data_IF_566572941502
#
_entry.id   IF_566572941502
#
_cell.length_a   1.000
_cell.length_b   1.000
_cell.length_c   1.000
_cell.angle_alpha   90.00
_cell.angle_beta   90.00
_cell.angle_gamma   90.00
#
_symmetry.space_group_name_H-M   'P 1'
#
loop_
_entity.id
_entity.type
_entity.pdbx_description
1 polymer ?
#
# COMPACT_ATOMS: atom_id res chain seq x y z
N UNK A 1 -8.78 -8.88 -4.09
CA UNK A 1 -6.84 -9.06 -4.21
C UNK A 1 -6.18 -8.12 -2.87
N UNK A 2 -5.23 -9.24 -3.01
CA UNK A 2 -4.46 -8.39 -1.33
C UNK A 2 -3.13 -8.77 -1.89
N UNK A 3 -2.18 -8.42 -0.67
CA UNK A 3 -0.35 -8.55 -0.65
C UNK A 3 -0.33 -9.77 -1.09
N UNK A 4 -0.63 -11.02 -1.51
CA UNK A 4 -0.55 -12.17 -2.11
C UNK A 4 -0.60 -12.15 -3.22
N UNK A 5 -1.32 -11.00 -4.01
CA UNK A 5 -1.60 -11.03 -5.62
C UNK A 5 -0.74 -10.03 -5.76
N UNK A 6 0.85 -10.48 -5.90
CA UNK A 6 1.78 -9.26 -6.23
C UNK A 6 1.63 -7.76 -7.34
N UNK A 7 1.20 -8.86 -8.12
CA UNK A 7 1.48 -7.92 -9.59
C UNK A 7 -0.44 -7.52 -9.82
N UNK A 8 -1.45 -7.61 -9.17
CA UNK A 8 -2.56 -7.23 -8.89
C UNK A 8 -2.95 -5.85 -8.52
N UNK A 9 -3.48 -4.70 -8.69
CA UNK A 9 -4.09 -3.74 -7.97
C UNK A 9 -5.05 -4.14 -7.20
N UNK A 10 -5.30 -3.73 -5.87
CA UNK A 10 -6.63 -4.47 -5.13
C UNK A 10 -7.69 -3.61 -5.26
N UNK A 11 -7.56 -2.34 -4.64
CA UNK A 11 -8.70 -0.95 -5.10
C UNK A 11 -7.93 0.32 -5.00
N UNK A 12 -9.26 1.32 -5.82
CA UNK A 12 -8.67 2.35 -5.18
C UNK A 12 -10.08 3.61 -4.74
N UNK A 13 -9.04 4.78 -4.47
CA UNK A 13 -10.23 5.56 -3.90
C UNK A 13 -9.91 7.02 -4.52
N UNK A 14 -11.04 7.95 -4.29
CA UNK A 14 -10.58 9.56 -4.64
C UNK A 14 -11.63 9.92 -3.46
N UNK A 15 -10.94 10.37 -2.32
CA UNK A 15 -11.36 10.49 -1.25
C UNK A 15 -12.49 12.09 -1.18
N UNK A 16 -13.66 11.94 -0.86
CA UNK A 16 -14.89 13.13 -1.24
C UNK A 16 -14.26 14.48 -0.32
N UNK A 17 -13.79 14.65 0.70
CA UNK A 17 -12.79 15.32 1.71
C UNK A 17 -11.47 15.66 1.05
N UNK A 18 -11.23 15.08 0.22
CA UNK A 18 -9.31 15.19 -0.45
C UNK A 18 -9.49 15.16 -1.75
N UNK A 19 -10.35 15.83 -2.37
CA UNK A 19 -10.38 15.39 -3.77
C UNK A 19 -9.29 15.74 -4.57
N UNK A 20 -7.85 16.22 -4.55
CA UNK A 20 -6.94 16.12 -5.00
C UNK A 20 -6.19 14.68 -4.90
N UNK A 21 -6.22 14.01 -4.10
CA UNK A 21 -5.87 12.72 -3.44
C UNK A 21 -6.42 11.21 -4.71
N UNK A 22 -5.73 10.77 -4.93
CA UNK A 22 -6.09 9.48 -5.62
C UNK A 22 -5.77 8.01 -4.81
N UNK A 23 -5.63 7.59 -3.62
CA UNK A 23 -5.61 6.56 -2.57
C UNK A 23 -5.90 5.47 -3.27
N UNK A 24 -4.28 4.61 -4.11
CA UNK A 24 -4.44 3.25 -4.19
C UNK A 24 -3.92 2.36 -3.33
N UNK A 25 -5.34 1.31 -3.05
CA UNK A 25 -5.17 0.50 -1.47
C UNK A 25 -4.63 -0.76 -1.47
N UNK A 26 -3.20 -1.38 -0.86
CA UNK A 26 -2.96 -2.66 -0.53
C UNK A 26 -3.68 -3.24 0.60
N UNK A 27 -4.26 -4.30 0.24
CA UNK A 27 -4.66 -5.09 1.76
C UNK A 27 -3.56 -5.74 2.18
N UNK A 28 -3.41 -5.88 3.43
CA UNK A 28 -2.83 -7.11 3.80
C UNK A 28 -3.22 -7.53 4.96
N UNK A 29 -3.33 -9.17 4.93
CA UNK A 29 -4.17 -9.50 6.07
C UNK A 29 -3.14 -10.62 6.66
N UNK A 30 -2.25 -10.71 6.33
CA UNK A 30 -1.10 -11.62 6.66
C UNK A 30 -0.14 -10.90 8.37
N UNK A 31 -0.03 -12.05 9.36
CA UNK A 31 0.67 -12.04 10.71
C UNK A 31 1.97 -12.07 10.19
N UNK A 32 2.17 -11.16 10.65
CA UNK A 32 4.21 -10.94 10.75
C UNK A 32 4.98 -12.51 10.92
N UNK A 33 4.49 -12.45 12.16
CA UNK A 33 5.42 -14.58 12.31
C UNK A 33 6.52 -13.91 12.91
N UNK A 34 7.61 -14.87 13.11
CA UNK A 34 8.57 -14.71 13.58
C UNK A 34 9.72 -14.17 12.77
N UNK A 35 10.92 -13.81 12.68
CA UNK A 35 11.43 -13.22 12.48
C UNK A 35 12.30 -13.62 10.82
N UNK A 36 11.92 -14.40 10.32
CA UNK A 36 12.12 -15.29 9.06
C UNK A 36 10.67 -15.18 8.17
N UNK A 37 9.71 -15.52 8.93
CA UNK A 37 8.50 -15.08 8.04
C UNK A 37 8.31 -13.53 7.90
N UNK A 38 8.83 -12.57 9.12
CA UNK A 38 8.75 -11.25 9.02
C UNK A 38 9.59 -11.05 7.35
N UNK A 39 10.60 -11.68 7.59
CA UNK A 39 11.52 -11.65 5.81
C UNK A 39 10.88 -11.69 4.69
N UNK A 40 10.47 -12.63 4.50
CA UNK A 40 9.07 -13.35 3.59
C UNK A 40 8.20 -12.42 3.25
N UNK A 41 7.48 -11.72 4.35
CA UNK A 41 6.28 -11.10 4.31
C UNK A 41 6.89 -9.53 3.68
N UNK A 42 7.73 -9.39 4.49
CA UNK A 42 8.65 -7.68 4.10
C UNK A 42 8.85 -8.06 2.05
N UNK A 43 9.21 -9.49 1.81
CA UNK A 43 9.50 -9.37 0.65
C UNK A 43 7.98 -9.18 -0.81
N UNK A 44 7.17 -10.07 -0.05
CA UNK A 44 5.72 -9.68 -0.46
C UNK A 44 5.23 -8.46 -0.74
N UNK A 45 5.52 -7.63 0.80
CA UNK A 45 4.85 -6.50 0.13
C UNK A 45 5.66 -5.25 -0.55
N UNK A 46 7.27 -5.61 -0.32
CA UNK A 46 8.09 -4.83 -1.31
C UNK A 46 7.72 -4.91 -3.18
N UNK A 47 7.43 -6.50 -3.37
CA UNK A 47 6.84 -6.99 -4.37
C UNK A 47 5.53 -6.05 -5.13
N UNK A 48 4.82 -6.26 -4.07
CA UNK A 48 3.20 -5.22 -4.15
C UNK A 48 3.32 -3.78 -4.47
N UNK A 49 4.32 -2.74 -3.80
CA UNK A 49 4.74 -1.69 -3.84
C UNK A 49 5.73 -1.38 -5.03
N UNK A 50 6.22 -2.24 -5.09
CA UNK A 50 6.78 -2.00 -6.52
C UNK A 50 5.55 -2.21 -7.92
N UNK A 51 4.93 -2.63 -8.08
CA UNK A 51 3.51 -3.00 -8.80
C UNK A 51 3.09 -1.89 -8.91
N UNK A 52 2.31 -1.35 -8.11
CA UNK A 52 1.98 0.06 -7.58
C UNK A 52 2.80 0.90 -8.28
N UNK A 53 4.07 1.27 -7.42
CA UNK A 53 4.86 2.65 -8.74
C UNK A 53 4.76 1.88 -10.09
N UNK A 54 5.13 1.00 -10.54
CA UNK A 54 5.08 0.71 -12.08
C UNK A 54 3.64 1.43 -12.39
N UNK A 55 2.67 1.12 -12.01
CA UNK A 55 0.95 1.56 -12.32
C UNK A 55 1.45 2.67 -12.64
N UNK A 56 1.74 3.41 -11.43
CA UNK A 56 2.39 4.97 -11.33
C UNK A 56 2.71 5.72 -12.23
N UNK A 57 4.40 5.33 -12.78
CA UNK A 57 4.79 5.55 -13.30
C UNK A 57 4.90 5.66 -14.97
N UNK A 58 4.21 4.30 -15.25
CA UNK A 58 3.39 3.86 -16.53
C UNK A 58 2.48 5.12 -17.10
N UNK A 59 2.07 5.68 -16.37
CA UNK A 59 0.97 6.53 -16.86
C UNK A 59 -0.33 5.51 -16.80
N UNK A 60 -0.31 4.11 -16.96
CA UNK A 60 -1.71 3.39 -16.60
C UNK A 60 -2.83 3.94 -15.68
N UNK A 61 -2.42 4.32 -14.89
CA UNK A 61 -3.18 4.99 -13.82
C UNK A 61 -4.06 6.15 -14.17
N UNK A 62 -3.63 6.55 -15.36
CA UNK A 62 -4.72 7.59 -16.07
C UNK A 62 -5.18 6.90 -16.80
N UNK A 63 -5.31 5.65 -17.36
CA UNK A 63 -6.26 5.15 -18.13
C UNK A 63 -7.21 4.58 -17.30
N UNK A 64 -6.98 3.65 -16.45
CA UNK A 64 -7.51 2.74 -15.78
C UNK A 64 -8.34 3.37 -14.61
N UNK A 65 -8.14 4.52 -14.23
CA UNK A 65 -9.23 4.91 -13.11
C UNK A 65 -9.71 7.02 -13.70
N UNK A 66 -11.47 6.34 -13.41
CA UNK A 66 -12.12 7.26 -13.69
C UNK A 66 -11.12 9.07 -12.88
N UNK A 67 -11.20 9.63 -13.45
CA UNK A 67 -10.98 11.10 -12.86
C UNK A 67 -9.18 10.75 -11.83
N UNK A 68 -8.60 10.14 -12.62
CA UNK A 68 -6.77 10.44 -11.92
C UNK A 68 -6.53 11.29 -12.03
N UNK A 69 -6.65 12.10 -13.48
CA UNK A 69 -5.40 13.11 -14.27
C UNK A 69 -5.72 14.50 -13.46
N UNK A 70 -4.55 14.94 -13.07
CA UNK A 70 -4.46 15.58 -12.00
C UNK A 70 -4.29 15.47 -10.33
N UNK A 71 -4.72 14.04 -10.44
CA UNK A 71 -4.61 14.40 -8.67
C UNK A 71 -3.25 13.61 -8.57
N UNK A 72 -2.69 13.94 -6.76
CA UNK A 72 -1.73 13.35 -6.39
C UNK A 72 -2.05 11.96 -5.81
N UNK A 73 -0.73 10.72 -6.41
CA UNK A 73 -0.98 9.37 -5.60
C UNK A 73 -0.67 8.97 -4.56
N UNK A 74 -1.19 8.28 -4.27
CA UNK A 74 -1.00 7.96 -2.69
C UNK A 74 -0.98 6.41 -2.71
N UNK A 75 -0.11 5.87 -2.38
CA UNK A 75 -0.35 4.04 -1.86
C UNK A 75 -0.38 3.88 -0.46
N UNK A 76 -1.72 3.18 -0.30
CA UNK A 76 -1.70 2.79 1.62
C UNK A 76 -2.08 1.64 1.60
N UNK A 77 -1.15 1.04 2.10
CA UNK A 77 -1.25 -0.24 3.29
C UNK A 77 -2.32 -0.20 4.18
N UNK A 78 -3.31 -1.22 4.03
CA UNK A 78 -4.01 -1.40 5.06
C UNK A 78 -3.28 -2.63 5.34
N UNK A 79 -3.46 -3.05 7.00
CA UNK A 79 -2.45 -4.07 7.75
C UNK A 79 -3.89 -4.30 8.95
N UNK A 80 -4.00 -5.47 9.38
CA UNK A 80 -4.59 -6.43 10.07
C UNK A 80 -3.64 -6.26 11.42
N UNK A 81 -2.78 -6.18 11.18
CA UNK A 81 -1.73 -6.65 12.22
C UNK A 81 -0.64 -5.58 12.60
N UNK A 82 0.03 -4.60 13.86
CA UNK A 82 0.80 -3.72 13.92
C UNK A 82 2.30 -4.18 13.02
N UNK A 83 2.71 -3.66 12.43
CA UNK A 83 4.21 -3.67 12.15
C UNK A 83 5.67 -4.07 13.30
N UNK A 84 5.92 -4.93 13.40
CA UNK A 84 7.60 -5.12 13.86
C UNK A 84 8.52 -3.54 14.14
N UNK A 85 9.08 -3.74 14.54
CA UNK A 85 10.51 -2.81 14.41
C UNK A 85 10.87 -2.74 12.98
N UNK A 86 11.18 -3.79 12.52
CA UNK A 86 12.08 -4.25 11.20
C UNK A 86 10.97 -3.38 10.13
N UNK A 87 9.36 -3.67 10.16
CA UNK A 87 8.49 -3.39 9.01
C UNK A 87 8.31 -1.90 9.20
N UNK A 88 8.14 -1.45 10.31
CA UNK A 88 8.52 0.23 10.21
C UNK A 88 9.41 0.99 9.72
N UNK A 89 11.03 0.62 10.05
CA UNK A 89 11.88 0.80 9.66
C UNK A 89 11.61 0.77 7.74
N UNK A 90 11.13 -0.28 7.31
CA UNK A 90 11.28 -0.53 6.02
C UNK A 90 10.27 0.37 5.53
N UNK A 91 9.11 0.72 6.13
CA UNK A 91 7.52 1.78 5.75
C UNK A 91 8.53 2.96 5.69
N UNK A 92 9.27 3.09 6.73
CA UNK A 92 9.49 4.61 6.96
C UNK A 92 10.49 4.78 5.38
N UNK A 93 11.20 3.97 5.75
CA UNK A 93 12.45 4.23 4.11
C UNK A 93 11.38 4.29 2.53
N UNK A 94 10.51 3.44 2.37
CA UNK A 94 9.58 3.51 1.09
C UNK A 94 9.14 5.19 1.22
N UNK A 95 8.06 5.43 2.59
CA UNK A 95 7.83 6.60 2.51
C UNK A 95 8.51 8.30 1.79
N UNK A 96 10.21 7.80 2.80
CA UNK A 96 11.30 8.93 2.32
C UNK A 96 11.58 8.80 0.94
N UNK A 97 11.62 7.72 0.33
CA UNK A 97 11.96 7.14 -1.20
C UNK A 97 10.81 7.88 -1.89
N UNK A 98 9.38 7.61 -2.11
CA UNK A 98 8.59 7.63 -2.58
C UNK A 98 8.11 9.37 -2.50
N UNK A 99 7.75 9.81 -1.37
CA UNK A 99 8.28 11.46 -1.65
C UNK A 99 8.60 12.75 -2.26
N UNK A 100 9.98 11.75 -2.39
CA UNK A 100 10.93 12.46 -3.44
C UNK A 100 10.35 12.75 -5.38
N UNK A 101 9.77 11.44 -5.17
CA UNK A 101 9.09 11.56 -7.06
C UNK A 101 7.75 11.74 -7.00
N UNK A 102 7.08 12.18 -6.03
CA UNK A 102 5.99 12.80 -5.78
C UNK A 102 4.44 11.71 -5.27
N UNK A 103 4.58 10.83 -4.79
CA UNK A 103 4.18 9.61 -4.71
C UNK A 103 4.03 9.50 -2.71
N UNK A 104 2.89 9.73 -2.81
CA UNK A 104 2.30 9.87 -1.22
C UNK A 104 2.62 8.25 -0.55
N UNK A 105 2.92 7.99 0.42
CA UNK A 105 2.98 6.28 1.07
C UNK A 105 2.45 6.48 2.37
N UNK A 106 1.87 5.42 2.84
CA UNK A 106 0.92 5.72 4.32
C UNK A 106 0.72 4.60 4.41
N UNK A 107 1.33 3.73 5.94
CA UNK A 107 0.28 2.35 6.65
C UNK A 107 -0.72 3.22 7.15
N UNK A 108 -1.93 2.61 7.32
CA UNK A 108 -3.17 2.54 8.62
C UNK A 108 -3.03 1.13 8.58
N UNK A 109 -3.51 0.75 10.46
CA UNK A 109 -3.50 -0.37 11.08
C UNK A 109 -5.62 -0.19 11.22
N UNK A 110 -6.12 -1.03 10.10
CA UNK A 110 -6.98 -1.96 10.38
C UNK A 110 -7.38 -2.70 11.47
N UNK A 111 -7.16 -2.81 12.42
CA UNK A 111 -7.33 -3.33 13.70
C UNK A 111 -8.68 -3.12 13.62
N UNK A 112 -9.46 -3.88 13.34
CA UNK A 112 -11.04 -4.44 13.58
C UNK A 112 -11.57 -5.32 14.41
N UNK A 113 -11.70 -5.50 15.64
CA UNK A 113 -11.71 -6.45 16.76
C UNK A 113 -12.89 -7.71 15.88
N UNK A 114 -13.62 -7.06 15.07
CA UNK A 114 -14.41 -7.99 13.95
C UNK A 114 -13.67 -9.03 13.18
N UNK A 115 -13.00 -8.57 12.64
CA UNK A 115 -11.67 -9.12 11.36
C UNK A 115 -10.59 -10.63 12.70
N UNK A 116 -10.23 -9.69 13.68
CA UNK A 116 -9.34 -10.83 14.67
C UNK A 116 -9.79 -11.97 14.26
N UNK A 117 -11.56 -12.33 14.98
CA UNK A 117 -11.98 -13.53 15.67
C UNK A 117 -12.45 -14.59 14.79
N UNK A 118 -12.53 -14.04 13.07
CA UNK A 118 -13.21 -14.79 12.57
C UNK A 118 -12.33 -16.24 11.68
#
# INVERSE_FOLDING_TARGET
MSITNPRVIDFWAIPKRKLHDLVLVITDHLEWGGKAEQGEHLLLLQEKINTYIAFIESGEIYTEIPGALGKHPIIRVLGLYELPEQAELFIGRVTETLEEVGIGFEFELKADEAIRNM
#
